data_IF_582734478635
#
_entry.id   IF_582734478635
#
_cell.length_a   1.000
_cell.length_b   1.000
_cell.length_c   1.000
_cell.angle_alpha   90.00
_cell.angle_beta   90.00
_cell.angle_gamma   90.00
#
_symmetry.space_group_name_H-M   'P 1'
#
loop_
_entity.id
_entity.type
_entity.pdbx_description
1 polymer ?
#
# COMPACT_ATOMS: atom_id res chain seq x y z
N UNK A 1 -10.19 -3.34 -6.90
CA UNK A 1 -10.71 -2.70 -8.31
C UNK A 1 -10.36 -2.68 -9.30
N UNK A 2 -11.07 -2.89 -10.13
CA UNK A 2 -10.60 -3.36 -11.70
C UNK A 2 -10.70 -1.98 -12.73
N UNK A 3 -9.40 -1.42 -13.22
CA UNK A 3 -9.45 -0.40 -13.99
C UNK A 3 -9.23 -0.27 -15.31
N UNK A 4 -10.20 0.14 -16.18
CA UNK A 4 -9.59 -0.49 -17.28
C UNK A 4 -8.06 0.55 -17.86
N UNK A 5 -7.37 -0.11 -18.44
CA UNK A 5 -5.58 0.51 -19.13
C UNK A 5 -5.05 0.72 -18.00
N UNK A 6 -5.14 0.06 -17.07
CA UNK A 6 -3.89 -0.38 -15.95
C UNK A 6 -3.79 -1.52 -15.40
N UNK A 7 -4.25 -2.74 -17.00
CA UNK A 7 -3.97 -3.99 -16.48
C UNK A 7 -2.78 -4.25 -15.88
N UNK A 8 -1.32 -4.06 -16.75
CA UNK A 8 -0.13 -4.38 -16.53
C UNK A 8 -0.03 -4.34 -15.37
N UNK A 9 0.34 -2.77 -14.65
CA UNK A 9 0.44 -2.23 -13.74
C UNK A 9 -0.02 -3.07 -12.67
N UNK A 10 -1.52 -3.38 -12.46
CA UNK A 10 -2.50 -4.06 -11.55
C UNK A 10 -1.53 -5.34 -11.42
N UNK A 11 -1.26 -6.23 -12.64
CA UNK A 11 -1.08 -7.65 -12.51
C UNK A 11 0.12 -7.69 -11.92
N UNK A 12 1.42 -6.91 -11.79
CA UNK A 12 2.78 -6.77 -10.83
C UNK A 12 2.47 -6.49 -9.59
N UNK A 13 1.57 -5.49 -9.08
CA UNK A 13 0.98 -5.12 -7.75
C UNK A 13 0.43 -6.07 -7.27
N UNK A 14 -0.26 -7.43 -7.87
CA UNK A 14 -0.76 -8.11 -7.51
C UNK A 14 -0.02 -9.69 -7.17
N UNK A 15 1.32 -9.75 -8.07
CA UNK A 15 2.20 -10.64 -8.27
C UNK A 15 3.04 -10.05 -7.11
N UNK A 16 3.34 -8.85 -6.61
CA UNK A 16 4.08 -8.55 -5.25
C UNK A 16 3.85 -9.31 -3.78
N UNK A 17 2.47 -9.32 -4.08
CA UNK A 17 1.22 -10.08 -2.57
C UNK A 17 1.81 -11.55 -3.14
N UNK A 18 1.30 -11.80 -3.76
CA UNK A 18 2.24 -13.38 -3.80
C UNK A 18 3.65 -13.84 -3.36
N UNK A 19 4.52 -12.35 -4.28
CA UNK A 19 5.90 -12.75 -3.87
C UNK A 19 6.27 -12.86 -2.44
N UNK A 20 5.53 -11.59 -1.85
CA UNK A 20 5.81 -11.22 -0.28
C UNK A 20 5.63 -12.56 0.36
N UNK A 21 4.36 -13.51 0.55
CA UNK A 21 4.45 -14.49 1.05
C UNK A 21 5.18 -15.79 1.09
N UNK A 22 6.02 -15.92 -0.05
CA UNK A 22 6.85 -16.81 -0.61
C UNK A 22 7.90 -16.46 -0.18
N UNK A 23 8.52 -15.07 0.09
CA UNK A 23 9.82 -13.75 1.11
C UNK A 23 9.43 -13.99 2.28
N UNK A 24 8.06 -14.58 3.01
CA UNK A 24 8.31 -14.46 4.44
C UNK A 24 8.61 -15.82 4.75
N UNK A 25 8.15 -17.12 3.76
CA UNK A 25 8.51 -18.49 3.80
C UNK A 25 9.83 -18.62 3.80
N UNK A 26 10.74 -18.28 2.46
CA UNK A 26 11.99 -18.54 2.74
C UNK A 26 12.98 -17.91 3.30
N UNK A 27 12.78 -17.12 3.47
CA UNK A 27 13.47 -16.23 4.34
C UNK A 27 13.21 -16.16 6.43
N UNK A 28 12.31 -17.76 6.46
CA UNK A 28 11.90 -17.55 7.95
C UNK A 28 13.02 -17.81 8.62
N UNK A 29 13.68 -19.50 8.22
CA UNK A 29 14.91 -20.10 8.96
C UNK A 29 15.92 -18.58 8.94
N UNK A 30 16.29 -17.66 8.19
CA UNK A 30 16.98 -16.50 8.68
C UNK A 30 16.12 -15.75 9.84
N UNK A 31 15.66 -15.92 10.30
CA UNK A 31 14.45 -14.60 10.91
C UNK A 31 14.25 -13.41 10.20
N UNK A 32 13.92 -13.44 8.84
CA UNK A 32 13.77 -11.95 8.19
C UNK A 32 12.58 -12.10 7.67
N UNK A 33 11.64 -11.23 8.25
CA UNK A 33 9.92 -11.36 8.19
C UNK A 33 9.96 -10.38 6.22
N UNK A 34 8.62 -10.63 5.97
CA UNK A 34 8.49 -10.32 4.56
C UNK A 34 6.96 -9.80 4.48
N UNK A 35 7.05 -8.13 4.29
CA UNK A 35 5.45 -7.58 4.31
C UNK A 35 5.44 -6.74 3.42
N UNK A 36 4.12 -6.34 2.75
CA UNK A 36 4.06 -5.45 1.75
C UNK A 36 3.20 -4.27 2.18
N UNK A 37 3.18 -3.09 1.63
CA UNK A 37 2.14 -2.10 2.14
C UNK A 37 1.42 -1.79 0.54
N UNK A 38 0.07 -1.52 0.69
CA UNK A 38 -0.90 -1.65 -0.79
C UNK A 38 -1.01 -0.05 -0.46
N UNK A 39 -0.64 0.65 -1.05
CA UNK A 39 -0.84 2.49 -0.85
C UNK A 39 -2.49 3.13 -1.79
N UNK A 40 -3.11 3.29 -0.96
CA UNK A 40 -4.53 4.04 -1.97
C UNK A 40 -3.85 5.44 -2.62
N UNK A 41 -5.12 6.62 -2.65
CA UNK A 41 -4.45 7.73 -3.27
C UNK A 41 -3.53 8.58 -1.92
N UNK A 42 -2.28 8.99 -2.58
CA UNK A 42 -1.40 9.54 -1.59
C UNK A 42 -1.03 10.79 -2.71
N UNK A 43 -0.91 11.51 -1.61
CA UNK A 43 -0.46 13.03 -2.44
C UNK A 43 1.23 12.93 -3.02
N UNK A 44 1.46 13.03 -4.27
CA UNK A 44 2.83 12.44 -4.35
C UNK A 44 3.12 13.27 -5.49
N UNK A 45 4.22 13.66 -5.82
CA UNK A 45 4.33 14.09 -7.26
C UNK A 45 4.28 13.42 -8.69
N UNK A 46 3.82 11.60 -8.33
CA UNK A 46 3.66 10.81 -9.21
C UNK A 46 2.72 11.09 -10.52
N UNK A 47 3.12 11.05 -11.34
CA UNK A 47 2.45 11.34 -12.69
C UNK A 47 2.30 12.71 -12.98
N UNK A 48 3.13 14.05 -12.34
CA UNK A 48 2.94 14.96 -12.66
C UNK A 48 2.26 16.31 -11.59
N UNK A 49 2.38 15.33 -10.36
CA UNK A 49 0.93 15.58 -9.35
C UNK A 49 -0.22 15.86 -9.42
N UNK A 50 -1.04 15.63 -7.96
CA UNK A 50 -2.74 15.67 -8.39
C UNK A 50 -2.85 17.33 -8.23
N UNK A 51 -4.11 17.46 -9.83
CA UNK A 51 -4.54 18.62 -9.51
C UNK A 51 -6.03 18.59 -8.63
N UNK A 52 -6.31 19.97 -8.33
CA UNK A 52 -7.47 19.81 -7.54
C UNK A 52 -8.89 19.25 -7.76
N UNK A 53 -8.90 19.28 -8.68
CA UNK A 53 -10.00 18.33 -9.43
C UNK A 53 -9.71 17.18 -8.92
N UNK A 54 -8.38 16.52 -9.24
CA UNK A 54 -8.42 15.07 -9.54
C UNK A 54 -8.12 14.25 -8.16
N UNK A 55 -7.81 15.61 -6.96
CA UNK A 55 -7.54 15.48 -5.43
C UNK A 55 -8.95 15.28 -4.89
N UNK A 56 -10.14 16.48 -5.21
CA UNK A 56 -11.00 15.98 -4.64
C UNK A 56 -11.85 15.12 -5.21
N UNK A 57 -11.81 14.86 -6.39
CA UNK A 57 -12.50 13.07 -6.98
C UNK A 57 -11.83 11.79 -6.49
N UNK A 58 -10.62 12.05 -5.94
CA UNK A 58 -9.59 10.51 -4.78
C UNK A 58 -10.38 10.62 -3.61
N UNK A 59 -10.39 11.71 -2.96
CA UNK A 59 -11.05 12.22 -1.46
C UNK A 59 -12.19 11.36 -1.32
N UNK A 60 -13.48 11.75 -2.83
CA UNK A 60 -14.72 11.12 -2.87
C UNK A 60 -14.99 10.15 -2.80
N UNK A 61 -13.72 9.11 -3.15
CA UNK A 61 -13.68 7.90 -3.21
C UNK A 61 -13.00 7.04 -1.98
N UNK A 62 -12.63 8.06 -0.89
CA UNK A 62 -11.91 7.26 0.39
C UNK A 62 -13.16 7.47 1.48
N UNK A 63 -13.19 6.61 2.25
CA UNK A 63 -13.90 6.69 3.12
C UNK A 63 -13.61 7.68 4.82
N UNK A 64 -12.57 7.98 4.62
CA UNK A 64 -11.90 8.92 5.41
C UNK A 64 -12.26 10.76 4.72
N UNK A 65 -12.47 10.53 3.46
CA UNK A 65 -12.82 11.79 2.95
C UNK A 65 -11.43 12.67 2.28
N UNK A 66 -10.82 11.91 2.26
CA UNK A 66 -9.54 12.86 1.75
C UNK A 66 -7.95 11.73 1.35
N UNK A 67 -7.49 12.57 0.22
CA UNK A 67 -6.10 11.65 0.35
C UNK A 67 -5.33 11.71 1.24
N UNK A 68 -4.51 10.62 1.54
CA UNK A 68 -3.88 10.44 2.33
C UNK A 68 -1.76 11.44 2.15
N UNK A 69 -1.07 11.23 3.10
CA UNK A 69 0.22 11.78 3.23
C UNK A 69 1.54 10.44 3.04
N UNK A 70 2.38 11.21 2.38
CA UNK A 70 3.58 10.20 2.49
C UNK A 70 3.95 9.81 3.78
N UNK A 71 3.93 10.70 4.65
CA UNK A 71 3.92 10.17 6.01
C UNK A 71 3.19 9.12 6.58
N UNK A 72 1.96 8.98 6.43
CA UNK A 72 1.02 8.25 6.62
C UNK A 72 1.43 6.99 6.27
N UNK A 73 2.06 6.82 4.77
CA UNK A 73 3.29 5.51 4.90
C UNK A 73 4.73 5.54 5.44
N UNK A 74 5.05 6.09 5.31
CA UNK A 74 6.02 6.37 6.29
C UNK A 74 5.93 5.74 8.14
N UNK A 75 5.38 6.10 8.39
CA UNK A 75 4.48 5.51 9.90
C UNK A 75 3.98 4.21 9.48
N UNK A 76 3.71 3.60 8.93
CA UNK A 76 3.05 2.17 8.98
C UNK A 76 4.51 1.27 8.33
N UNK A 77 5.08 1.65 7.69
CA UNK A 77 6.96 1.34 7.48
C UNK A 77 7.52 1.22 8.70
N UNK A 78 7.24 2.33 9.37
CA UNK A 78 8.10 2.81 10.19
C UNK A 78 7.52 1.23 11.72
N UNK A 79 6.49 1.22 11.37
CA UNK A 79 5.79 0.71 12.77
C UNK A 79 6.63 -0.74 12.19
N UNK A 80 5.84 -1.65 11.38
CA UNK A 80 6.90 -2.54 10.56
C UNK A 80 7.71 -3.06 11.45
N UNK A 81 9.06 -1.54 10.95
CA UNK A 81 10.08 -2.19 11.86
C UNK A 81 10.36 -2.41 13.39
N UNK A 82 9.45 -1.84 14.08
CA UNK A 82 9.35 -2.05 15.69
C UNK A 82 9.19 -3.29 16.13
N UNK A 83 9.86 -3.92 17.37
CA UNK A 83 9.31 -4.82 18.23
C UNK A 83 8.15 -5.09 18.37
N UNK A 84 7.17 -4.08 18.43
CA UNK A 84 6.02 -4.37 18.91
C UNK A 84 5.49 -5.51 17.77
N UNK A 85 5.78 -5.45 16.80
CA UNK A 85 5.25 -5.74 15.52
C UNK A 85 5.88 -7.57 15.15
N UNK A 86 7.25 -7.43 15.60
CA UNK A 86 7.96 -9.00 15.37
C UNK A 86 7.42 -10.48 15.03
N UNK A 87 5.80 -10.14 15.04
CA UNK A 87 5.15 -11.54 14.73
C UNK A 87 4.46 -11.18 13.40
N UNK A 88 4.51 -9.95 13.13
CA UNK A 88 3.73 -9.71 11.49
C UNK A 88 4.60 -9.98 10.75
N UNK A 89 3.88 -11.01 10.27
CA UNK A 89 4.91 -11.56 8.72
C UNK A 89 3.51 -12.23 7.45
N UNK A 90 4.27 -12.15 6.36
CA UNK A 90 3.30 -12.31 5.26
C UNK A 90 1.92 -11.51 4.65
N UNK A 91 1.83 -10.55 5.97
CA UNK A 91 0.93 -9.36 5.18
C UNK A 91 1.11 -8.37 4.73
N UNK A 92 -0.22 -8.75 3.46
CA UNK A 92 -0.78 -7.08 2.92
C UNK A 92 -1.30 -5.67 3.68
N UNK A 93 -1.00 -5.00 3.95
CA UNK A 93 -1.38 -3.81 5.09
C UNK A 93 -1.82 -2.90 3.84
N UNK A 94 -3.01 -2.75 3.53
CA UNK A 94 -3.66 -1.81 2.83
C UNK A 94 -3.15 -0.10 3.69
N UNK A 95 -3.21 0.90 2.95
CA UNK A 95 -3.41 2.07 4.17
C UNK A 95 -3.24 3.19 2.98
N UNK A 96 -4.78 3.11 2.46
CA UNK A 96 -5.70 3.48 1.55
C UNK A 96 -6.56 4.54 2.55
N UNK A 97 -7.05 4.67 3.43
CA UNK A 97 -8.56 5.24 3.78
C UNK A 97 -9.75 4.69 3.64
N UNK A 98 -9.80 3.88 3.45
CA UNK A 98 -10.88 3.12 2.48
C UNK A 98 -11.56 3.29 1.11
N UNK A 99 -10.03 3.48 0.39
CA UNK A 99 -10.35 3.55 -1.16
C UNK A 99 -11.06 2.82 -1.83
N UNK A 100 -12.56 2.91 -1.96
CA UNK A 100 -13.59 2.20 -3.14
C UNK A 100 -13.94 0.94 -2.04
N UNK A 101 -14.02 1.08 -1.17
CA UNK A 101 -14.99 -0.12 -0.40
C UNK A 101 -16.21 0.13 0.17
#
# INVERSE_FOLDING_TARGET
>A
VATAGVAPYASFKGGLEVLTRYMAKEFGERGIRANSIAPGAIRTELGGGLSDEFEVMLAGQTALGRVGEPDEIGGVVASLLSNENRWINAQNIEVAGGYII
#
